data_IF_611497223862
#
_entry.id   IF_611497223862
#
_cell.length_a   1.000
_cell.length_b   1.000
_cell.length_c   1.000
_cell.angle_alpha   90.00
_cell.angle_beta   90.00
_cell.angle_gamma   90.00
#
_symmetry.space_group_name_H-M   'P 1'
#
loop_
_entity.id
_entity.type
_entity.pdbx_description
1 polymer ?
#
# COMPACT_ATOMS: atom_id res chain seq x y z
N UNK A 1 -6.70 17.49 4.96
CA UNK A 1 -7.16 17.46 3.43
C UNK A 1 -7.68 16.32 2.39
N UNK A 2 -9.05 16.63 2.15
CA UNK A 2 -9.62 15.61 1.70
C UNK A 2 -8.89 15.17 0.21
N UNK A 3 -8.54 13.79 0.08
CA UNK A 3 -8.07 13.34 -1.37
C UNK A 3 -9.02 12.95 -2.04
N UNK A 4 -9.99 12.21 -1.73
CA UNK A 4 -10.98 11.71 -2.05
C UNK A 4 -12.27 11.39 -1.76
N UNK A 5 -13.67 11.06 -1.98
CA UNK A 5 -14.47 10.50 -1.33
C UNK A 5 -14.87 9.61 -2.33
N UNK A 6 -15.47 8.07 -1.84
CA UNK A 6 -16.22 7.24 -2.77
C UNK A 6 -17.59 7.50 -2.03
N UNK A 7 -18.14 5.96 -1.79
CA UNK A 7 -19.65 5.86 -2.08
C UNK A 7 -19.85 5.89 -0.33
N UNK A 8 -18.86 5.16 0.42
CA UNK A 8 -18.41 4.84 1.57
C UNK A 8 -17.63 5.66 2.88
N UNK A 9 -16.34 6.06 2.24
CA UNK A 9 -15.11 6.54 2.84
C UNK A 9 -14.57 8.15 2.45
N UNK A 10 -13.95 8.50 3.09
CA UNK A 10 -13.13 9.66 2.71
C UNK A 10 -11.40 9.36 2.76
N UNK A 11 -10.67 9.29 1.95
CA UNK A 11 -9.71 9.40 1.97
C UNK A 11 -8.64 10.63 2.44
N UNK A 12 -8.48 10.69 3.80
CA UNK A 12 -7.87 12.61 3.84
C UNK A 12 -6.49 11.98 4.61
N UNK A 13 -6.06 13.39 4.45
CA UNK A 13 -4.54 13.12 5.30
C UNK A 13 -4.72 12.75 6.59
N UNK A 14 -3.69 12.20 7.38
CA UNK A 14 -3.54 11.79 9.11
C UNK A 14 -3.37 12.85 9.55
N UNK A 15 -3.76 12.80 10.81
CA UNK A 15 -4.09 13.78 11.81
C UNK A 15 -3.46 13.16 13.09
N UNK A 16 -2.86 13.66 14.25
CA UNK A 16 -2.54 13.20 15.03
C UNK A 16 -3.55 12.70 16.02
N UNK A 17 -5.01 13.10 15.81
CA UNK A 17 -5.72 12.30 16.62
C UNK A 17 -6.13 10.88 15.67
N UNK A 18 -6.00 10.45 14.54
CA UNK A 18 -5.59 9.28 13.93
C UNK A 18 -5.01 8.07 14.71
N UNK A 19 -3.88 8.74 15.59
CA UNK A 19 -2.72 8.39 16.54
C UNK A 19 -2.87 6.96 16.91
N UNK A 20 -3.94 7.06 18.10
CA UNK A 20 -4.56 6.31 18.71
C UNK A 20 -4.93 4.80 17.93
N UNK A 21 -6.39 5.38 16.93
CA UNK A 21 -6.39 4.02 16.48
C UNK A 21 -5.63 3.49 15.34
N UNK A 22 -4.64 4.33 14.89
CA UNK A 22 -3.40 3.49 13.75
C UNK A 22 -2.63 2.88 14.88
N UNK A 23 -2.15 2.78 16.01
CA UNK A 23 -1.91 2.10 17.17
C UNK A 23 -2.42 0.71 17.55
N UNK A 24 -3.95 1.34 17.49
CA UNK A 24 -4.89 -0.27 17.56
C UNK A 24 -4.43 -1.26 16.72
N UNK A 25 -4.56 -0.94 15.12
CA UNK A 25 -4.02 -1.63 14.70
C UNK A 25 -2.88 -2.34 13.91
N UNK A 26 -1.78 -1.11 14.30
CA UNK A 26 -0.28 -1.83 14.02
C UNK A 26 0.46 -2.59 15.08
N UNK A 27 -0.35 -2.07 16.67
CA UNK A 27 0.11 -3.37 17.39
C UNK A 27 -0.84 -4.34 17.48
N UNK A 28 -2.03 -5.32 16.95
CA UNK A 28 -2.26 -6.44 16.51
C UNK A 28 -1.61 -7.18 15.68
N UNK A 29 -1.35 -7.93 16.22
CA UNK A 29 -0.64 -9.45 15.78
C UNK A 29 -1.05 -9.75 14.59
N UNK A 30 -2.81 -9.85 13.77
CA UNK A 30 -3.28 -10.16 12.63
C UNK A 30 -2.77 -9.13 11.80
N UNK A 31 -2.58 -7.85 12.25
CA UNK A 31 -2.12 -6.61 10.99
C UNK A 31 -0.26 -6.67 10.57
N UNK A 32 -0.11 -7.07 11.73
CA UNK A 32 1.44 -6.68 12.11
C UNK A 32 2.19 -7.94 11.74
N UNK A 33 1.82 -8.72 11.30
CA UNK A 33 2.75 -9.75 10.63
C UNK A 33 2.84 -10.18 9.44
N UNK A 34 2.55 -9.65 8.26
CA UNK A 34 2.93 -9.03 7.03
C UNK A 34 3.49 -7.05 6.78
N UNK A 35 3.60 -6.87 7.93
CA UNK A 35 3.98 -5.66 7.71
C UNK A 35 5.57 -5.78 8.03
N UNK A 36 6.52 -5.32 7.36
CA UNK A 36 7.73 -5.11 7.15
C UNK A 36 8.17 -2.98 7.79
N UNK A 37 8.73 -3.00 8.51
CA UNK A 37 9.68 -2.04 9.02
C UNK A 37 8.64 -0.60 9.51
N UNK A 38 7.13 -1.09 9.86
CA UNK A 38 6.46 -0.08 10.19
C UNK A 38 6.30 -0.25 11.67
N UNK A 39 6.43 1.14 12.25
CA UNK A 39 6.26 1.35 13.36
C UNK A 39 5.09 1.02 14.22
N UNK A 40 5.46 0.66 15.28
CA UNK A 40 4.42 0.22 16.09
C UNK A 40 4.22 0.71 17.68
N UNK A 41 4.94 2.03 17.96
CA UNK A 41 5.35 2.25 19.28
C UNK A 41 4.30 3.59 19.03
N UNK A 42 3.17 3.54 20.40
CA UNK A 42 2.31 5.06 20.27
C UNK A 42 3.13 6.22 19.92
N UNK A 43 4.17 6.37 20.77
CA UNK A 43 5.19 7.93 20.27
C UNK A 43 5.79 8.49 18.90
N UNK A 44 5.97 7.01 18.38
CA UNK A 44 6.60 7.08 16.94
C UNK A 44 4.94 7.17 16.12
N UNK A 45 4.31 6.98 15.97
CA UNK A 45 3.26 6.63 15.38
C UNK A 45 2.54 8.42 15.83
N UNK A 46 2.69 9.27 16.35
CA UNK A 46 2.05 9.87 16.92
C UNK A 46 3.24 10.89 16.44
N UNK A 47 4.34 10.79 16.33
CA UNK A 47 5.81 11.45 15.50
C UNK A 47 5.04 11.19 13.94
N UNK A 48 4.79 10.08 13.37
CA UNK A 48 4.94 10.15 12.43
C UNK A 48 3.75 10.67 11.49
N UNK A 49 2.28 10.68 12.49
CA UNK A 49 1.14 11.77 11.68
C UNK A 49 1.22 12.78 12.26
N UNK A 50 1.96 13.62 12.83
CA UNK A 50 2.47 14.96 12.81
C UNK A 50 3.29 15.38 12.22
N UNK A 51 4.16 14.52 11.17
CA UNK A 51 4.99 14.65 10.09
C UNK A 51 4.05 15.05 8.81
N UNK A 52 3.08 13.88 8.88
CA UNK A 52 2.09 13.52 7.66
C UNK A 52 1.26 14.60 7.07
N UNK A 53 0.12 15.22 8.23
CA UNK A 53 -0.69 15.70 8.71
C UNK A 53 -0.76 17.13 7.48
N UNK A 54 0.51 17.21 6.60
CA UNK A 54 0.29 18.31 5.91
C UNK A 54 0.91 17.82 4.62
N UNK A 55 0.79 16.49 4.15
CA UNK A 55 0.47 15.82 2.69
C UNK A 55 0.12 16.05 2.05
N UNK A 56 0.18 15.84 0.38
CA UNK A 56 -0.23 16.26 -0.29
C UNK A 56 -0.49 15.07 -1.40
N UNK A 57 -1.67 15.38 -2.09
CA UNK A 57 -1.48 13.75 -3.37
C UNK A 57 -0.59 14.02 -4.41
N UNK A 58 0.50 13.53 -4.10
CA UNK A 58 1.85 13.94 -5.32
C UNK A 58 2.65 12.72 -5.33
N UNK A 59 3.54 12.34 -6.36
CA UNK A 59 4.54 11.93 -6.74
C UNK A 59 5.62 12.30 -6.72
N UNK A 60 6.03 13.07 -5.71
CA UNK A 60 7.12 13.82 -5.68
C UNK A 60 7.86 13.81 -4.16
N UNK A 61 6.95 12.95 -3.32
CA UNK A 61 7.60 12.41 -1.96
C UNK A 61 6.38 11.60 -1.54
N UNK A 62 6.29 10.85 -0.78
CA UNK A 62 5.51 9.65 -0.07
C UNK A 62 4.74 10.43 0.83
N UNK A 63 3.46 9.87 0.86
CA UNK A 63 2.38 10.41 1.75
C UNK A 63 1.55 9.28 1.92
N UNK A 64 0.37 9.75 3.12
CA UNK A 64 -0.03 9.07 3.97
C UNK A 64 -2.20 9.27 3.93
N UNK A 65 -2.03 8.53 4.13
CA UNK A 65 -3.77 8.71 4.02
C UNK A 65 -4.76 8.05 4.87
N UNK A 66 -5.89 8.53 5.54
CA UNK A 66 -6.91 7.66 6.37
C UNK A 66 -7.77 7.47 5.45
N UNK A 67 -8.71 6.43 5.54
CA UNK A 67 -9.38 5.63 5.06
C UNK A 67 -10.79 5.76 6.39
N UNK A 68 -11.39 7.05 6.37
CA UNK A 68 -12.61 7.39 7.17
C UNK A 68 -13.72 7.05 6.53
N UNK A 69 -14.63 6.82 7.55
CA UNK A 69 -16.37 6.32 7.22
C UNK A 69 -16.97 8.14 6.69
N UNK A 70 -17.57 7.93 5.81
CA UNK A 70 -18.26 9.02 5.44
C UNK A 70 -19.35 9.87 6.22
N UNK A 71 -19.82 8.88 6.90
CA UNK A 71 -21.00 9.51 8.21
C UNK A 71 -20.57 9.58 9.30
N UNK A 72 -19.67 8.89 9.83
CA UNK A 72 -18.82 9.47 11.61
C UNK A 72 -17.87 9.77 11.45
N UNK A 73 -17.14 9.83 9.80
CA UNK A 73 -15.84 10.43 10.34
C UNK A 73 -14.44 9.38 10.65
N UNK A 74 -14.98 8.08 11.51
CA UNK A 74 -14.41 7.32 11.84
C UNK A 74 -13.27 6.53 11.12
N UNK A 75 -11.71 6.34 11.73
CA UNK A 75 -11.10 5.94 10.48
C UNK A 75 -11.24 4.33 10.91
N UNK A 76 -10.94 3.61 9.55
CA UNK A 76 -11.13 2.30 9.30
C UNK A 76 -9.78 1.83 9.15
N UNK A 77 -9.09 2.66 8.51
CA UNK A 77 -7.19 2.18 8.41
C UNK A 77 -6.86 2.87 7.23
N UNK A 78 -5.55 3.04 6.57
CA UNK A 78 -4.48 3.22 6.17
C UNK A 78 -3.63 3.19 4.97
N UNK A 79 -3.31 4.07 4.63
CA UNK A 79 -2.71 3.82 3.24
C UNK A 79 -1.52 4.87 2.85
N UNK A 80 -0.22 4.03 2.70
CA UNK A 80 0.62 4.71 2.06
C UNK A 80 1.31 4.91 1.15
N UNK A 81 1.44 6.12 -0.02
CA UNK A 81 1.65 5.74 -0.78
C UNK A 81 3.27 6.24 -1.33
N UNK A 82 3.84 5.69 -1.73
CA UNK A 82 5.38 5.59 -2.03
C UNK A 82 5.95 5.60 -3.60
N UNK A 83 5.91 6.69 -4.12
CA UNK A 83 6.59 7.20 -5.52
C UNK A 83 8.07 6.69 -5.38
N UNK A 84 8.55 5.93 -6.29
CA UNK A 84 9.63 6.34 -6.22
C UNK A 84 10.21 5.40 -7.54
N UNK A 85 10.90 5.96 -8.28
CA UNK A 85 11.76 5.54 -9.86
C UNK A 85 10.37 5.86 -10.71
N UNK A 86 9.07 6.35 -11.43
CA UNK A 86 8.39 5.86 -11.97
C UNK A 86 7.60 5.01 -11.78
N UNK A 87 7.69 4.21 -10.27
CA UNK A 87 6.09 3.56 -9.88
C UNK A 87 6.04 4.11 -8.30
N UNK A 88 4.83 3.79 -8.36
CA UNK A 88 3.71 3.73 -7.34
C UNK A 88 3.63 2.30 -6.57
N UNK A 89 4.42 2.10 -4.93
CA UNK A 89 3.73 1.15 -4.64
C UNK A 89 2.64 1.29 -3.39
N UNK A 90 2.54 0.92 -2.73
CA UNK A 90 0.77 0.92 -1.76
C UNK A 90 0.95 -0.16 -0.84
N UNK A 91 1.71 0.25 0.42
CA UNK A 91 1.21 -0.20 1.69
C UNK A 91 0.05 0.57 2.14
N UNK A 92 -1.24 -0.59 2.81
CA UNK A 92 -2.43 -0.56 3.51
C UNK A 92 -2.68 -1.30 4.62
N UNK A 93 -3.11 -0.68 5.67
CA UNK A 93 -4.05 -1.34 6.83
C UNK A 93 -5.67 -1.55 7.17
N UNK A 94 -6.22 -1.71 7.06
CA UNK A 94 -7.47 -2.27 8.03
C UNK A 94 -7.49 -2.75 9.25
N UNK A 95 -8.25 -2.02 9.50
CA UNK A 95 -8.69 -2.34 11.36
C UNK A 95 -9.30 -3.63 11.06
N UNK A 96 -9.42 -4.46 12.04
CA UNK A 96 -9.30 -6.17 12.55
C UNK A 96 -10.62 -6.05 12.53
N UNK A 97 -11.67 -4.79 13.28
CA UNK A 97 -12.86 -4.56 12.80
C UNK A 97 -13.27 -4.72 12.09
N UNK A 98 -13.18 -4.05 11.11
CA UNK A 98 -13.69 -3.26 10.07
C UNK A 98 -12.90 -4.08 8.98
N UNK A 99 -12.19 -5.01 9.11
CA UNK A 99 -11.52 -5.96 7.57
C UNK A 99 -13.19 -6.97 7.06
N UNK A 100 -12.66 -7.76 5.87
CA UNK A 100 -13.85 -8.11 5.31
C UNK A 100 -15.17 -7.55 4.75
N UNK A 101 -15.16 -6.35 4.71
CA UNK A 101 -16.22 -5.66 4.42
C UNK A 101 -15.93 -4.69 3.27
N UNK A 102 -14.92 -4.96 2.48
CA UNK A 102 -14.48 -4.48 1.06
C UNK A 102 -14.26 -2.90 1.41
N UNK A 103 -13.54 -2.00 1.92
CA UNK A 103 -13.32 -1.20 2.51
C UNK A 103 -12.08 -0.64 1.56
N UNK A 104 -11.12 -1.81 1.85
CA UNK A 104 -9.56 -1.71 0.93
C UNK A 104 -9.66 -1.59 -0.23
N UNK A 105 -10.80 -2.24 -0.86
CA UNK A 105 -11.08 -2.99 -2.38
C UNK A 105 -11.52 -1.35 -2.90
N UNK A 106 -12.96 -0.74 -2.06
CA UNK A 106 -13.24 0.67 -2.92
C UNK A 106 -12.08 1.60 -2.54
N UNK A 107 -11.57 1.84 -1.88
CA UNK A 107 -10.56 2.92 -1.46
C UNK A 107 -9.55 2.71 -2.34
N UNK A 108 -8.85 1.68 -2.52
CA UNK A 108 -7.76 1.36 -3.60
C UNK A 108 -8.11 1.42 -4.77
N UNK A 109 -9.28 1.16 -5.45
CA UNK A 109 -9.95 1.55 -6.59
C UNK A 109 -9.71 2.92 -7.33
N UNK A 110 -10.22 3.25 -6.28
CA UNK A 110 -10.58 5.27 -5.94
C UNK A 110 -9.26 5.87 -6.27
N UNK A 111 -8.51 5.32 -5.37
CA UNK A 111 -6.98 6.04 -5.50
C UNK A 111 -6.42 6.15 -6.03
N UNK A 112 -6.21 4.20 -6.72
CA UNK A 112 -5.20 4.02 -7.92
C UNK A 112 -5.43 4.98 -9.25
N UNK A 113 -6.86 4.61 -9.35
CA UNK A 113 -7.37 5.11 -10.45
C UNK A 113 -7.30 7.16 -10.58
N UNK A 114 -7.44 7.68 -9.49
CA UNK A 114 -7.31 9.01 -9.79
C UNK A 114 -5.51 9.69 -9.66
N UNK A 115 -4.66 8.41 -9.01
CA UNK A 115 -3.26 8.43 -9.10
C UNK A 115 -3.12 8.09 -10.74
N UNK A 116 -3.40 7.83 -11.34
CA UNK A 116 -3.32 7.08 -12.82
C UNK A 116 -3.89 8.04 -13.57
N UNK A 117 -4.90 9.21 -13.73
CA UNK A 117 -5.63 9.87 -14.34
C UNK A 117 -4.55 11.20 -14.31
N UNK A 118 -4.43 11.28 -12.57
CA UNK A 118 -3.37 12.48 -12.73
C UNK A 118 -1.50 12.44 -13.30
N UNK A 119 -1.28 11.23 -13.06
CA UNK A 119 0.20 10.70 -13.23
C UNK A 119 0.24 9.54 -14.39
N UNK A 120 -0.54 9.89 -15.54
CA UNK A 120 -0.39 8.12 -16.48
C UNK A 120 0.75 7.51 -16.64
N UNK A 121 1.97 8.33 -16.72
CA UNK A 121 3.35 7.77 -16.82
C UNK A 121 3.61 6.95 -15.52
N UNK A 122 3.29 6.82 -14.83
CA UNK A 122 3.78 6.26 -13.54
C UNK A 122 2.96 4.70 -13.03
N UNK A 123 3.96 3.97 -13.32
CA UNK A 123 3.25 2.49 -12.97
C UNK A 123 3.33 2.36 -11.55
N UNK A 124 2.06 1.45 -11.61
CA UNK A 124 2.01 0.39 -9.66
C UNK A 124 2.50 -0.67 -9.62
N UNK A 125 3.29 -0.90 -8.95
CA UNK A 125 4.42 -1.67 -8.26
C UNK A 125 3.81 -2.22 -7.03
N UNK A 126 3.46 -3.19 -6.44
CA UNK A 126 2.98 -3.57 -5.39
C UNK A 126 3.68 -5.04 -4.60
N UNK A 127 4.06 -4.62 -3.44
CA UNK A 127 4.85 -6.31 -3.04
C UNK A 127 4.19 -6.45 -1.55
N UNK A 128 4.37 -7.63 -1.53
CA UNK A 128 3.35 -8.34 -0.76
C UNK A 128 4.13 -9.88 -0.56
N UNK A 129 4.40 -10.08 1.30
CA UNK A 129 4.38 -10.79 1.80
C UNK A 129 4.42 -12.72 0.91
N UNK A 130 4.42 -13.44 -0.08
CA UNK A 130 4.50 -14.66 -0.58
C UNK A 130 3.68 -15.42 -0.02
N UNK A 131 2.96 -15.17 1.80
CA UNK A 131 2.36 -15.86 2.65
C UNK A 131 0.97 -15.20 2.81
N UNK A 132 1.00 -13.72 2.49
CA UNK A 132 0.11 -12.77 2.38
C UNK A 132 -0.98 -12.94 1.19
N UNK A 133 -1.68 -14.21 1.70
CA UNK A 133 -2.86 -14.43 0.96
C UNK A 133 -4.10 -13.52 0.64
N UNK A 134 -4.77 -13.05 1.13
CA UNK A 134 -5.52 -11.92 1.16
C UNK A 134 -4.98 -10.61 0.74
N UNK A 135 -3.89 -10.56 0.54
CA UNK A 135 -3.45 -9.08 0.36
C UNK A 135 -3.33 -9.34 -1.67
N UNK A 136 -2.63 -10.52 -1.78
CA UNK A 136 -2.59 -11.29 -3.00
C UNK A 136 -4.01 -11.35 -3.37
N UNK A 137 -4.83 -11.71 -3.13
CA UNK A 137 -6.49 -11.94 -3.54
C UNK A 137 -7.10 -10.52 -4.11
N UNK A 138 -6.56 -9.44 -2.69
CA UNK A 138 -7.17 -7.90 -3.03
C UNK A 138 -6.10 -7.28 -4.36
N UNK A 139 -5.38 -7.36 -4.56
CA UNK A 139 -4.28 -6.90 -5.60
C UNK A 139 -4.70 -7.25 -6.93
N UNK A 140 -5.24 -8.93 -7.02
CA UNK A 140 -5.77 -9.49 -8.25
C UNK A 140 -7.26 -8.91 -8.52
N UNK A 141 -7.60 -8.74 -7.72
CA UNK A 141 -8.89 -8.29 -7.85
C UNK A 141 -9.12 -6.50 -8.11
N UNK A 142 -8.44 -5.49 -7.51
CA UNK A 142 -7.69 -4.79 -8.39
C UNK A 142 -7.35 -4.37 -9.87
N UNK A 143 -7.06 -5.69 -10.26
CA UNK A 143 -6.75 -5.77 -11.48
C UNK A 143 -4.95 -5.40 -11.99
N UNK A 144 -4.31 -5.66 -10.33
CA UNK A 144 -3.15 -6.11 -10.59
C UNK A 144 -2.48 -7.73 -10.94
N UNK A 145 -2.01 -7.60 -11.86
CA UNK A 145 -1.12 -8.82 -12.46
C UNK A 145 0.00 -9.38 -11.80
N UNK A 146 0.38 -10.74 -11.33
CA UNK A 146 0.86 -11.19 -10.52
C UNK A 146 2.11 -11.53 -11.34
N UNK A 147 3.22 -10.35 -11.24
CA UNK A 147 4.48 -10.44 -12.02
C UNK A 147 5.70 -11.54 -11.74
N UNK A 148 5.26 -12.55 -10.62
CA UNK A 148 6.10 -13.55 -10.10
C UNK A 148 6.78 -13.26 -8.38
N UNK A 149 7.90 -14.12 -8.04
CA UNK A 149 8.26 -13.81 -6.52
C UNK A 149 9.62 -13.28 -7.12
N UNK A 150 10.30 -12.12 -6.21
CA UNK A 150 11.37 -11.76 -6.36
C UNK A 150 12.43 -12.25 -5.14
N UNK A 151 13.31 -13.19 -5.07
CA UNK A 151 14.19 -13.76 -3.91
C UNK A 151 14.74 -12.40 -2.96
N UNK A 152 15.60 -11.77 -4.04
CA UNK A 152 16.06 -10.76 -3.35
C UNK A 152 15.44 -9.82 -2.71
N UNK A 153 14.23 -9.07 -2.63
CA UNK A 153 13.13 -8.44 -1.91
C UNK A 153 12.10 -9.60 -0.86
N UNK A 154 12.48 -11.00 -0.94
CA UNK A 154 11.63 -11.49 -0.18
C UNK A 154 10.12 -11.15 -0.59
N UNK A 155 9.32 -11.09 -1.26
CA UNK A 155 8.25 -10.59 -2.06
C UNK A 155 7.95 -10.88 -3.19
N UNK A 156 6.43 -11.12 -3.57
CA UNK A 156 5.70 -11.56 -4.39
C UNK A 156 4.92 -9.88 -5.29
N UNK A 157 5.65 -9.73 -6.30
CA UNK A 157 5.09 -8.53 -7.16
C UNK A 157 4.07 -8.53 -7.82
N UNK A 158 3.07 -7.56 -7.62
CA UNK A 158 2.06 -7.03 -8.69
C UNK A 158 2.31 -5.54 -9.24
N UNK A 159 1.72 -5.86 -10.96
CA UNK A 159 1.81 -4.74 -11.18
C UNK A 159 0.45 -4.33 -12.12
N UNK A 160 0.04 -3.22 -12.11
CA UNK A 160 -0.37 -2.72 -12.65
C UNK A 160 -0.16 -1.53 -13.37
N UNK A 161 -0.67 -1.14 -14.71
CA UNK A 161 -0.61 -0.08 -15.75
C UNK A 161 1.40 -0.20 -16.22
N UNK A 162 1.88 -1.11 -15.97
CA UNK A 162 3.21 -1.66 -16.21
C UNK A 162 3.53 -1.70 -17.95
N UNK A 163 4.95 -0.97 -18.05
CA UNK A 163 5.38 -1.14 -19.40
C UNK A 163 6.10 -2.94 -19.64
N UNK A 164 5.97 -3.29 -20.99
CA UNK A 164 6.89 -4.26 -20.93
C UNK A 164 8.02 -4.35 -19.97
N UNK A 165 9.03 -3.20 -20.09
CA UNK A 165 10.07 -3.35 -19.98
C UNK A 165 10.04 -3.62 -18.14
N UNK A 166 9.02 -3.26 -17.44
CA UNK A 166 8.93 -3.30 -16.14
C UNK A 166 8.90 -5.03 -16.00
N UNK A 167 8.26 -5.03 -16.64
CA UNK A 167 7.70 -6.59 -17.09
C UNK A 167 8.80 -7.53 -16.59
N UNK A 168 9.76 -7.22 -17.70
CA UNK A 168 11.01 -7.95 -18.35
C UNK A 168 12.03 -8.09 -17.09
N UNK A 169 12.02 -6.95 -16.49
CA UNK A 169 12.56 -6.52 -15.74
C UNK A 169 12.54 -7.26 -14.76
N UNK A 170 10.91 -7.52 -13.66
CA UNK A 170 10.86 -8.36 -12.43
C UNK A 170 11.13 -9.81 -12.99
N UNK A 171 10.48 -10.02 -14.17
CA UNK A 171 10.83 -12.05 -14.87
C UNK A 171 12.30 -12.41 -14.80
N UNK A 172 12.67 -11.32 -14.72
CA UNK A 172 14.30 -11.17 -14.71
C UNK A 172 15.27 -11.67 -13.43
N UNK A 173 14.33 -11.05 -12.56
CA UNK A 173 14.80 -10.51 -10.84
C UNK A 173 13.88 -11.67 -10.53
N UNK A 174 12.77 -12.78 -11.24
CA UNK A 174 11.90 -13.70 -10.23
C UNK A 174 12.81 -14.41 -10.94
N UNK A 175 13.71 -15.16 -12.28
CA UNK A 175 14.29 -16.04 -12.27
C UNK A 175 16.09 -15.99 -11.36
N UNK A 176 16.15 -14.56 -11.00
CA UNK A 176 17.62 -15.03 -10.52
C UNK A 176 17.69 -15.47 -9.29
N UNK A 177 17.54 -17.01 -9.44
CA UNK A 177 17.66 -17.89 -8.08
C UNK A 177 19.11 -17.80 -7.53
N UNK A 178 19.35 -17.40 -6.21
CA UNK A 178 20.88 -17.20 -5.36
C UNK A 178 21.44 -18.86 -5.91
N UNK A 179 22.42 -18.81 -6.53
CA UNK A 179 23.31 -19.84 -6.72
C UNK A 179 22.94 -21.10 -7.36
N UNK A 180 23.16 -21.17 -9.24
CA UNK A 180 24.43 -22.33 -9.80
C UNK A 180 25.02 -22.04 -9.64
N UNK A 181 26.33 -22.43 -8.70
CA UNK A 181 27.64 -22.77 -9.32
C UNK A 181 27.82 -22.42 -10.65
N UNK A 182 28.72 -21.97 -11.57
CA UNK A 182 29.14 -21.56 -12.43
C UNK A 182 30.19 -22.96 -12.65
N UNK A 183 29.90 -23.86 -13.41
CA UNK A 183 30.87 -24.61 -13.87
C UNK A 183 31.83 -24.65 -14.66
N UNK A 184 33.10 -24.30 -14.16
CA UNK A 184 34.29 -24.37 -14.70
C UNK A 184 34.58 -25.67 -15.64
#
# INVERSE_FOLDING_TARGET
MIFLETSRLTLRTVTPEDAAAIHTWRSDPRCARYQRGQVTEYGEISALMAEHRADVLSVDAPFMAVMALRGTGDPVGEIVVMPQDGAISLGFTVSPLRQRQGYAFEALTALMELLHARFPQWEFLCFTDPENTPSMALLTRLGCRDLGYVPAMDSRVFGKWVTGQTEAEIARAAGALPGSPEES
#
